data_IF_970339401635
#
_entry.id   IF_970339401635
#
_cell.length_a   1.000
_cell.length_b   1.000
_cell.length_c   1.000
_cell.angle_alpha   90.00
_cell.angle_beta   90.00
_cell.angle_gamma   90.00
#
_symmetry.space_group_name_H-M   'P 1'
#
loop_
_entity.id
_entity.type
_entity.pdbx_description
1 polymer ?
#
# COMPACT_ATOMS: atom_id res chain seq x y z
N UNK A 1 10.18 -5.89 18.80
CA UNK A 1 9.14 -5.67 18.25
C UNK A 1 8.54 -4.23 17.29
N UNK A 2 9.03 -3.42 17.81
CA UNK A 2 9.04 -1.76 16.85
C UNK A 2 9.60 -2.05 15.61
N UNK A 3 10.91 -2.85 15.78
CA UNK A 3 11.46 -2.77 14.22
C UNK A 3 10.51 -3.55 13.09
N UNK A 4 9.87 -4.55 13.18
CA UNK A 4 8.82 -4.90 12.11
C UNK A 4 8.08 -4.17 11.77
N UNK A 5 7.28 -3.33 12.96
CA UNK A 5 6.47 -2.49 12.61
C UNK A 5 6.86 -1.10 11.88
N UNK A 6 8.15 -0.77 11.65
CA UNK A 6 8.46 0.59 11.48
C UNK A 6 8.88 0.08 9.99
N UNK A 7 9.49 -0.73 9.28
CA UNK A 7 9.60 -1.79 8.17
C UNK A 7 8.23 -1.63 7.02
N UNK A 8 6.97 -2.17 7.97
CA UNK A 8 5.99 -1.96 7.27
C UNK A 8 5.49 -0.39 7.01
N UNK A 9 5.47 0.51 8.06
CA UNK A 9 4.81 1.28 8.17
C UNK A 9 5.62 1.82 6.96
N UNK A 10 7.37 1.89 7.15
CA UNK A 10 8.30 2.49 6.00
C UNK A 10 7.91 2.32 4.32
N UNK A 11 7.55 0.79 4.26
CA UNK A 11 6.93 -0.06 2.85
C UNK A 11 5.88 0.91 2.60
N UNK A 12 4.62 1.16 3.39
CA UNK A 12 3.72 1.48 3.43
C UNK A 12 3.61 3.11 2.68
N UNK A 13 4.50 3.51 3.35
CA UNK A 13 4.48 5.31 3.24
C UNK A 13 5.75 5.44 1.92
N UNK A 14 6.23 4.61 1.43
CA UNK A 14 7.01 4.91 0.28
C UNK A 14 6.50 4.11 -0.57
N UNK A 15 5.67 2.81 -0.58
CA UNK A 15 4.70 2.86 -1.66
C UNK A 15 3.53 3.61 -2.12
N UNK A 16 3.05 4.26 -1.26
CA UNK A 16 2.06 5.16 -1.22
C UNK A 16 2.42 6.74 -1.75
N UNK A 17 3.87 7.25 -1.56
CA UNK A 17 4.50 8.10 -1.61
C UNK A 17 4.40 7.83 -3.86
N UNK A 18 5.46 6.66 -3.52
CA UNK A 18 5.57 6.30 -5.28
C UNK A 18 4.45 6.28 -6.20
N UNK A 19 3.43 5.83 -5.46
CA UNK A 19 2.24 5.61 -6.22
C UNK A 19 1.78 7.09 -6.57
N UNK A 20 1.93 8.36 -5.53
CA UNK A 20 0.91 9.27 -5.92
C UNK A 20 2.24 10.34 -6.99
N UNK A 21 3.18 9.46 -6.77
CA UNK A 21 4.50 10.32 -7.89
C UNK A 21 4.33 9.84 -9.46
N UNK A 22 3.45 8.41 -9.56
CA UNK A 22 3.43 8.01 -10.55
C UNK A 22 2.14 8.23 -10.95
N UNK A 23 1.16 8.37 -10.59
CA UNK A 23 -0.36 9.02 -11.09
C UNK A 23 -0.21 10.42 -11.21
N UNK A 24 0.54 11.49 -10.67
CA UNK A 24 0.74 12.81 -10.49
C UNK A 24 1.67 13.06 -12.26
N UNK A 25 2.48 12.08 -12.23
CA UNK A 25 3.54 12.11 -13.21
C UNK A 25 2.46 12.04 -14.81
N UNK A 26 1.41 10.51 -14.65
CA UNK A 26 0.72 10.06 -15.52
C UNK A 26 -0.57 11.31 -15.47
N UNK A 27 -0.98 12.00 -14.75
CA UNK A 27 -1.83 12.75 -15.11
C UNK A 27 -1.02 13.89 -15.74
N UNK A 28 0.18 14.84 -15.55
CA UNK A 28 0.46 15.33 -16.08
C UNK A 28 0.98 15.33 -17.19
N UNK A 29 0.73 14.37 -18.13
CA UNK A 29 1.30 13.52 -19.26
C UNK A 29 -0.31 13.75 -19.65
N UNK A 30 -1.12 14.12 -19.19
CA UNK A 30 -2.86 13.71 -19.96
C UNK A 30 -3.44 15.44 -19.71
N UNK A 31 -2.61 16.24 -19.01
CA UNK A 31 -3.36 17.46 -19.24
C UNK A 31 -4.01 18.27 -20.70
N UNK A 32 -3.72 17.60 -21.77
CA UNK A 32 -5.06 18.34 -22.64
C UNK A 32 -6.11 17.22 -22.78
N UNK A 33 -6.08 16.55 -21.87
CA UNK A 33 -7.63 15.80 -21.85
C UNK A 33 -8.34 15.58 -20.66
N UNK A 34 -8.41 16.39 -19.58
CA UNK A 34 -8.57 16.48 -18.05
C UNK A 34 -9.46 15.06 -18.05
N UNK A 35 -10.47 15.18 -18.76
CA UNK A 35 -12.02 13.97 -18.83
C UNK A 35 -11.69 12.76 -18.85
N UNK A 36 -10.56 12.11 -19.76
CA UNK A 36 -10.14 11.22 -20.07
C UNK A 36 -8.94 10.80 -19.26
N UNK A 37 -8.74 11.60 -18.74
CA UNK A 37 -7.48 10.98 -17.47
C UNK A 37 -8.07 10.97 -16.45
N UNK A 38 -9.33 11.18 -16.14
CA UNK A 38 -9.63 10.24 -14.82
C UNK A 38 -10.23 9.22 -15.13
N UNK A 39 -11.16 9.41 -16.12
CA UNK A 39 -11.15 8.06 -16.35
C UNK A 39 -10.90 6.45 -16.52
N UNK A 40 -9.38 6.94 -16.94
CA UNK A 40 -8.31 5.89 -17.31
C UNK A 40 -7.53 5.62 -15.91
N UNK A 41 -7.16 6.54 -15.41
CA UNK A 41 -6.44 6.44 -13.69
C UNK A 41 -6.83 6.08 -12.73
N UNK A 42 -8.20 6.75 -12.53
CA UNK A 42 -9.41 6.16 -11.36
C UNK A 42 -9.30 4.60 -11.21
N UNK A 43 -9.46 3.39 -12.28
CA UNK A 43 -9.39 2.30 -11.88
C UNK A 43 -8.47 1.58 -11.88
N UNK A 44 -6.84 2.14 -12.51
CA UNK A 44 -5.84 1.93 -12.39
C UNK A 44 -5.40 2.32 -10.48
N UNK A 45 -6.17 3.43 -10.02
CA UNK A 45 -5.59 3.69 -8.66
C UNK A 45 -6.57 3.15 -7.83
N UNK A 46 -7.45 2.80 -7.79
CA UNK A 46 -8.60 1.87 -7.37
C UNK A 46 -7.70 0.48 -7.14
N UNK A 47 -7.48 -0.07 -8.33
CA UNK A 47 -6.60 -1.45 -8.32
C UNK A 47 -5.08 -1.41 -7.35
N UNK A 48 -4.66 -0.45 -7.33
CA UNK A 48 -3.53 -0.34 -6.67
C UNK A 48 -3.56 -0.22 -5.04
N UNK A 49 -5.11 0.82 -4.47
CA UNK A 49 -4.96 0.92 -3.29
C UNK A 49 -5.58 -0.10 -2.87
N UNK A 50 -5.99 -1.33 -2.98
CA UNK A 50 -6.31 -2.55 -3.13
C UNK A 50 -5.68 -3.66 -2.54
N UNK A 51 -4.86 -3.61 -3.91
CA UNK A 51 -3.57 -4.37 -3.79
C UNK A 51 -2.52 -4.45 -2.57
N UNK A 52 -2.60 -2.78 -2.04
CA UNK A 52 -1.92 -2.16 -1.59
C UNK A 52 -2.28 -2.14 -0.07
N UNK A 53 -3.39 -2.21 -0.21
CA UNK A 53 -4.35 -2.55 1.42
C UNK A 53 -4.09 -4.37 1.72
N UNK A 54 -4.40 -4.84 1.02
CA UNK A 54 -4.37 -6.45 0.88
C UNK A 54 -3.31 -6.83 1.62
N UNK A 55 -1.92 -6.65 0.48
CA UNK A 55 -0.63 -6.43 1.42
C UNK A 55 0.09 -6.20 2.50
N UNK A 56 -0.82 -5.39 2.98
CA UNK A 56 -0.67 -4.77 4.43
C UNK A 56 -1.55 -5.79 5.42
N UNK A 57 -2.78 -5.96 4.70
CA UNK A 57 -3.53 -6.92 6.28
C UNK A 57 -2.58 -8.37 5.92
N UNK A 58 -2.48 -8.74 4.78
CA UNK A 58 -1.60 -9.88 4.85
C UNK A 58 -0.78 -9.67 5.73
N UNK A 59 0.45 -8.61 6.00
CA UNK A 59 1.71 -8.52 6.53
C UNK A 59 1.27 -8.27 8.56
N UNK A 60 0.24 -7.98 8.53
CA UNK A 60 -0.69 -7.60 9.86
C UNK A 60 -0.78 -8.91 10.17
N UNK A 61 -2.07 -10.12 9.72
CA UNK A 61 -1.82 -11.24 9.65
C UNK A 61 -0.89 -12.15 9.95
N UNK A 62 0.08 -11.87 9.35
CA UNK A 62 1.47 -12.36 9.88
C UNK A 62 1.99 -12.05 11.02
N UNK A 63 2.31 -11.29 11.36
CA UNK A 63 2.46 -10.59 12.87
C UNK A 63 1.60 -11.22 14.21
N UNK A 64 0.08 -10.93 13.41
CA UNK A 64 -0.56 -11.45 14.53
C UNK A 64 -0.56 -13.06 14.56
N UNK A 65 0.33 -13.85 13.47
CA UNK A 65 0.17 -15.21 13.74
C UNK A 65 1.24 -15.29 14.99
N UNK A 66 2.58 -14.86 14.56
CA UNK A 66 4.00 -15.43 15.03
C UNK A 66 3.63 -14.37 16.55
N UNK A 67 2.92 -13.25 17.16
CA UNK A 67 2.70 -13.04 18.30
C UNK A 67 1.88 -13.85 18.83
N UNK A 68 0.93 -14.66 18.50
CA UNK A 68 -0.19 -15.19 18.95
C UNK A 68 0.94 -16.94 19.26
N UNK A 69 1.48 -17.24 18.34
CA UNK A 69 2.20 -18.41 18.90
C UNK A 69 3.27 -18.00 19.69
N UNK A 70 3.80 -16.82 19.75
CA UNK A 70 4.90 -16.75 20.39
C UNK A 70 4.20 -16.67 22.23
N UNK A 71 3.20 -16.06 21.96
CA UNK A 71 2.71 -16.06 23.95
C UNK A 71 1.89 -17.32 23.83
N UNK A 72 1.82 -18.29 23.58
CA UNK A 72 1.77 -20.09 23.84
C UNK A 72 2.87 -20.80 24.18
N UNK A 73 4.13 -20.26 23.82
CA UNK A 73 5.16 -21.13 23.86
C UNK A 73 6.11 -20.17 24.69
N UNK A 74 5.55 -19.63 25.70
CA UNK A 74 5.94 -19.01 27.32
C UNK A 74 5.45 -19.87 28.70
N UNK A 75 4.61 -20.88 28.07
CA UNK A 75 3.97 -21.85 29.08
C UNK A 75 4.54 -23.19 29.28
#
# INVERSE_FOLDING_TARGET
>A
MKKIFLYHLGAFLGGAVLLAGYFFWKASALEGAAGLAVVVLAPIAVVYIIAFGIFCAISCLIWLTLSYFRSRGES
#
